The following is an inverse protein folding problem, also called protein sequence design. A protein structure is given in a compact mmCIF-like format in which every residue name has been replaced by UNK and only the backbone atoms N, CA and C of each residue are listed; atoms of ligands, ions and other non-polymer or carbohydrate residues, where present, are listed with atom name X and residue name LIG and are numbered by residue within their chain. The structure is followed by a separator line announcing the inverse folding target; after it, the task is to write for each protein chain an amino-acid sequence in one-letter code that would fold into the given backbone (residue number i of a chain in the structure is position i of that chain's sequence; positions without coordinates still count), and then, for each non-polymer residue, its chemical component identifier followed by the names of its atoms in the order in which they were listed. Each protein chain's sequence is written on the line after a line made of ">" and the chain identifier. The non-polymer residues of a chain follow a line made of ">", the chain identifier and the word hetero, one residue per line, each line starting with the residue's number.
data_IF_164661853664
#
_entry.id   IF_164661853664
#
_cell.length_a   1.000
_cell.length_b   1.000
_cell.length_c   1.000
_cell.angle_alpha   90.00
_cell.angle_beta   90.00
_cell.angle_gamma   90.00
#
_symmetry.space_group_name_H-M   'P 1'
#
loop_
_entity.id
_entity.type
_entity.pdbx_description
1 polymer ?
#
# COMPACT_ATOMS: atom_id res chain seq x y z
N UNK A 1 -22.29 -25.06 2.24
CA UNK A 1 -20.30 -24.87 1.29
C UNK A 1 -20.97 -24.36 0.35
N UNK A 2 -20.34 -22.75 0.54
CA UNK A 2 -21.38 -21.53 -0.50
C UNK A 2 -19.94 -21.38 -1.55
N UNK A 3 -20.26 -21.68 -2.87
CA UNK A 3 -18.98 -21.34 -3.56
C UNK A 3 -19.12 -19.76 -3.71
N UNK A 4 -17.85 -19.67 -3.11
CA UNK A 4 -17.99 -17.98 -3.57
C UNK A 4 -17.81 -17.82 -5.23
N UNK A 5 -18.54 -16.90 -6.04
CA UNK A 5 -18.48 -16.50 -7.13
C UNK A 5 -16.75 -16.56 -7.39
N UNK A 6 -16.10 -16.89 -8.16
CA UNK A 6 -14.55 -16.55 -8.12
C UNK A 6 -14.74 -15.08 -8.80
N UNK A 7 -14.82 -13.97 -7.70
CA UNK A 7 -13.76 -13.02 -8.11
C UNK A 7 -12.77 -13.31 -9.50
N UNK A 8 -12.57 -11.90 -10.43
CA UNK A 8 -11.76 -12.78 -11.88
C UNK A 8 -10.57 -12.76 -11.08
N UNK A 9 -10.32 -14.39 -11.77
CA UNK A 9 -8.76 -15.24 -11.35
C UNK A 9 -8.01 -13.53 -11.93
N UNK A 10 -6.55 -14.12 -10.90
CA UNK A 10 -5.36 -12.93 -11.53
C UNK A 10 -5.02 -13.37 -12.75
N UNK A 11 -4.70 -12.62 -13.51
CA UNK A 11 -4.11 -12.71 -14.97
C UNK A 11 -3.07 -13.05 -15.34
N UNK A 12 -2.39 -13.54 -14.20
CA UNK A 12 -1.22 -13.14 -13.97
C UNK A 12 -0.58 -14.60 -13.12
N UNK A 13 0.80 -15.06 -13.06
CA UNK A 13 1.11 -16.16 -11.35
C UNK A 13 1.27 -15.22 -10.43
N UNK A 14 1.20 -16.01 -9.25
CA UNK A 14 1.20 -14.82 -7.90
C UNK A 14 2.68 -14.52 -8.03
N UNK A 15 3.37 -13.55 -7.48
CA UNK A 15 4.60 -13.22 -7.29
C UNK A 15 5.79 -14.14 -6.37
N UNK A 16 6.74 -14.67 -6.89
CA UNK A 16 7.42 -15.44 -6.18
C UNK A 16 8.85 -14.82 -5.04
N UNK A 17 9.09 -15.51 -4.12
CA UNK A 17 9.90 -14.72 -2.75
C UNK A 17 10.63 -13.66 -3.33
N UNK A 18 11.80 -13.97 -4.54
CA UNK A 18 12.59 -13.36 -4.85
C UNK A 18 12.09 -11.69 -5.48
N UNK A 19 11.19 -11.92 -6.09
CA UNK A 19 10.20 -10.59 -6.56
C UNK A 19 9.74 -9.61 -5.74
N UNK A 20 9.41 -10.38 -4.57
CA UNK A 20 9.14 -9.90 -3.53
C UNK A 20 10.06 -8.96 -2.74
N UNK A 21 10.75 -10.04 -2.36
CA UNK A 21 12.54 -9.47 -1.92
C UNK A 21 12.65 -8.86 -2.67
N UNK A 22 13.02 -8.60 -3.66
CA UNK A 22 13.87 -7.49 -4.77
C UNK A 22 12.61 -6.16 -4.95
N UNK A 23 11.63 -6.08 -5.02
CA UNK A 23 10.85 -5.28 -4.43
C UNK A 23 10.91 -4.19 -3.56
N UNK A 24 10.30 -5.15 -2.40
CA UNK A 24 10.69 -4.45 -1.02
C UNK A 24 12.08 -3.64 -1.01
N UNK A 25 13.27 -4.20 -1.47
CA UNK A 25 14.68 -3.80 -1.14
C UNK A 25 14.40 -2.02 -2.09
N UNK A 26 14.02 -2.41 -3.39
CA UNK A 26 13.63 -1.49 -4.03
C UNK A 26 13.18 0.14 -3.48
N UNK A 27 11.25 -0.26 -3.13
CA UNK A 27 10.76 0.30 -2.38
C UNK A 27 11.22 0.86 -1.04
N UNK A 28 11.81 0.19 -0.20
CA UNK A 28 12.81 0.80 0.78
C UNK A 28 13.43 1.89 0.42
N UNK A 29 14.53 1.99 -0.75
CA UNK A 29 15.29 3.17 -0.84
C UNK A 29 14.07 4.65 -1.30
N UNK A 30 12.98 4.10 -1.48
CA UNK A 30 12.08 5.34 -1.83
C UNK A 30 11.26 6.09 -0.83
N UNK A 31 11.01 4.65 0.25
CA UNK A 31 10.68 5.02 1.43
C UNK A 31 11.61 6.19 2.44
N UNK A 32 12.81 5.20 2.71
CA UNK A 32 13.69 5.93 2.91
C UNK A 32 14.14 8.04 2.34
N UNK A 33 14.10 7.85 1.01
CA UNK A 33 14.26 9.30 0.01
C UNK A 33 13.26 10.11 0.59
N UNK A 34 11.34 9.49 1.39
CA UNK A 34 10.43 10.52 1.88
C UNK A 34 10.71 10.95 3.24
N UNK A 35 11.15 10.26 3.99
CA UNK A 35 12.15 10.69 5.04
C UNK A 35 12.94 11.72 5.32
N UNK A 36 14.25 11.48 4.07
CA UNK A 36 14.96 12.95 3.88
C UNK A 36 14.41 14.17 3.45
N UNK A 37 12.72 13.67 2.31
CA UNK A 37 12.45 14.81 2.02
C UNK A 37 11.46 15.71 2.81
N UNK A 38 11.35 14.94 3.98
CA UNK A 38 10.34 15.19 5.40
C UNK A 38 11.24 16.08 6.07
N UNK A 39 12.14 15.54 6.55
CA UNK A 39 13.56 16.22 7.27
C UNK A 39 13.77 17.55 6.97
N UNK A 40 13.93 17.69 4.85
CA UNK A 40 14.75 19.02 4.59
C UNK A 40 13.50 19.95 4.67
N UNK A 41 12.11 20.20 4.90
CA UNK A 41 11.62 21.24 5.02
C UNK A 41 11.96 21.69 6.77
N UNK A 42 12.95 21.23 7.49
CA UNK A 42 13.79 22.10 8.72
C UNK A 42 14.94 22.11 8.51
N UNK A 43 15.66 21.52 7.13
CA UNK A 43 16.98 21.60 7.04
C UNK A 43 17.38 23.03 5.91
N UNK A 44 18.69 23.17 6.24
CA UNK A 44 19.05 24.45 5.48
C UNK A 44 19.59 23.80 4.19
N UNK A 45 19.98 24.36 3.10
CA UNK A 45 20.54 24.43 1.66
C UNK A 45 21.90 22.94 1.90
N UNK A 46 23.02 23.29 2.88
CA UNK A 46 24.17 22.38 3.01
C UNK A 46 23.68 21.02 3.35
N UNK A 47 22.79 21.04 4.21
CA UNK A 47 22.12 19.85 4.78
C UNK A 47 21.36 18.65 3.98
N UNK A 48 20.64 19.40 2.79
CA UNK A 48 20.40 19.06 1.89
C UNK A 48 21.07 18.89 0.28
N UNK A 49 22.33 19.50 0.51
CA UNK A 49 23.25 18.56 -0.92
C UNK A 49 24.16 17.26 0.29
N UNK A 50 23.99 17.69 1.31
CA UNK A 50 24.58 15.90 1.94
C UNK A 50 23.87 14.86 1.78
N UNK A 51 22.44 15.32 1.90
CA UNK A 51 21.77 14.15 1.58
C UNK A 51 21.65 13.71 0.60
N UNK A 52 21.10 14.74 -0.54
CA UNK A 52 21.48 14.29 -2.12
C UNK A 52 22.82 13.56 -2.49
N UNK A 53 24.11 14.11 -2.24
CA UNK A 53 25.08 13.33 -2.55
C UNK A 53 25.07 11.90 -1.66
N UNK A 54 24.41 11.52 -0.90
CA UNK A 54 24.23 10.63 -0.21
C UNK A 54 23.51 9.52 -1.01
N UNK A 55 22.41 10.25 -1.41
CA UNK A 55 21.40 9.29 -2.34
C UNK A 55 21.93 9.08 -3.61
N UNK A 56 22.46 9.99 -3.62
CA UNK A 56 23.34 9.99 -5.73
C UNK A 56 24.52 8.47 -5.56
N UNK A 57 25.29 8.97 -4.72
CA UNK A 57 26.63 8.28 -4.48
C UNK A 57 26.89 6.97 -3.83
N UNK A 58 25.39 6.54 -2.72
CA UNK A 58 25.36 5.51 -2.14
C UNK A 58 23.85 4.54 -1.94
N UNK A 59 22.70 5.13 -2.59
CA UNK A 59 21.49 4.43 -2.91
C UNK A 59 21.17 4.29 -3.84
N UNK A 60 21.57 4.86 -5.21
CA UNK A 60 21.59 4.61 -6.68
C UNK A 60 22.39 3.64 -7.05
N UNK A 61 23.84 4.07 -6.70
CA UNK A 61 24.94 2.82 -6.96
C UNK A 61 24.11 1.37 -6.24
N UNK A 62 24.15 1.17 -4.89
CA UNK A 62 23.62 0.27 -4.20
C UNK A 62 22.19 -0.22 -5.10
N UNK A 63 21.07 0.12 -5.48
CA UNK A 63 20.12 -0.23 -6.31
C UNK A 63 20.86 -0.94 -7.89
N UNK A 64 21.58 -0.40 -8.39
CA UNK A 64 22.07 -0.30 -9.58
C UNK A 64 23.44 -1.88 -9.73
N UNK A 65 24.04 -1.67 -8.59
CA UNK A 65 25.23 -2.91 -8.29
C UNK A 65 24.13 -4.31 -7.84
N UNK A 66 23.05 -4.28 -7.21
CA UNK A 66 22.24 -5.09 -6.89
C UNK A 66 21.52 -5.76 -7.33
N UNK A 67 21.31 -5.01 -9.36
CA UNK A 67 20.34 -5.12 -10.48
C UNK A 67 18.70 -4.85 -9.06
N UNK A 68 18.86 -3.75 -8.92
CA UNK A 68 17.13 -3.64 -8.22
C UNK A 68 16.84 -2.04 -8.84
N UNK A 69 17.79 -1.39 -10.00
CA UNK A 69 16.96 -0.43 -10.23
C UNK A 69 15.99 -0.52 -11.50
N UNK A 70 15.81 -1.88 -12.08
CA UNK A 70 15.03 -1.66 -12.45
C UNK A 70 13.51 -2.48 -12.08
N UNK A 71 13.68 -2.75 -10.84
CA UNK A 71 12.16 -2.95 -9.75
C UNK A 71 11.81 -1.54 -9.81
N UNK A 72 12.47 -0.37 -9.53
CA UNK A 72 11.40 0.89 -9.73
C UNK A 72 10.81 0.91 -11.14
N UNK A 73 9.38 1.84 -10.50
CA UNK A 73 9.01 2.38 -12.02
C UNK A 73 9.73 3.68 -12.47
N UNK A 74 9.51 3.80 -13.75
CA UNK A 74 9.84 5.46 -14.35
C UNK A 74 10.06 6.25 -13.96
N UNK A 75 8.70 6.52 -13.35
CA UNK A 75 8.53 7.42 -11.89
C UNK A 75 9.38 7.64 -10.55
N UNK A 76 9.21 6.43 -10.13
CA UNK A 76 10.05 6.29 -8.85
C UNK A 76 11.39 7.25 -8.92
N UNK A 77 12.39 6.02 -9.89
CA UNK A 77 13.26 5.98 -10.31
C UNK A 77 14.00 8.03 -11.12
N UNK A 78 12.68 8.31 -11.64
CA UNK A 78 12.94 9.92 -11.85
C UNK A 78 12.77 10.50 -10.20
N UNK A 79 11.98 10.42 -9.49
CA UNK A 79 11.62 10.87 -7.90
C UNK A 79 12.81 10.89 -7.31
N UNK A 80 13.21 9.46 -7.19
CA UNK A 80 14.87 9.19 -6.32
C UNK A 80 15.82 9.67 -6.79
N UNK A 81 15.96 10.17 -7.65
CA UNK A 81 16.86 11.20 -8.44
C UNK A 81 17.31 12.50 -8.46
N UNK A 82 15.87 13.16 -8.05
CA UNK A 82 15.63 14.24 -7.74
C UNK A 82 16.72 15.02 -6.81
N UNK A 83 17.44 16.62 -6.44
CA UNK A 83 17.96 16.92 -5.51
C UNK A 83 16.78 17.05 -3.90
N UNK A 84 17.55 16.41 -2.80
CA UNK A 84 16.96 16.46 -1.50
C UNK A 84 15.98 17.98 -1.25
N UNK A 85 14.95 18.01 -0.87
CA UNK A 85 13.83 19.27 -0.68
C UNK A 85 13.82 20.02 -2.16
N UNK A 86 13.54 19.19 -3.27
CA UNK A 86 13.04 19.54 -4.63
C UNK A 86 11.77 18.42 -4.87
N UNK A 87 11.34 18.14 -3.97
CA UNK A 87 10.23 17.42 -4.68
C UNK A 87 8.47 18.29 -4.39
N UNK A 88 7.96 17.92 -5.55
CA UNK A 88 6.57 18.54 -5.63
C UNK A 88 5.63 17.92 -4.37
N UNK A 89 4.54 19.13 -3.41
CA UNK A 89 3.58 18.46 -2.53
C UNK A 89 2.97 17.28 -3.15
N UNK A 90 2.80 17.12 -4.44
CA UNK A 90 2.00 15.95 -5.36
C UNK A 90 2.91 14.79 -5.23
N UNK A 91 4.19 14.69 -5.18
CA UNK A 91 5.39 13.73 -5.19
C UNK A 91 5.12 13.01 -3.80
N UNK A 92 5.54 13.99 -2.96
CA UNK A 92 5.48 13.49 -1.13
C UNK A 92 4.39 12.95 -0.93
N UNK A 93 2.88 14.12 -1.40
CA UNK A 93 2.05 13.12 -0.99
C UNK A 93 1.38 11.59 -1.21
N UNK A 94 2.36 11.70 -2.91
CA UNK A 94 1.78 10.45 -3.79
C UNK A 94 2.44 9.31 -2.94
N UNK A 95 4.57 9.54 -2.75
CA UNK A 95 5.06 8.62 -2.21
C UNK A 95 5.17 8.19 -0.59
N UNK A 96 5.03 9.24 0.07
CA UNK A 96 4.73 9.13 1.39
C UNK A 96 3.44 7.59 1.92
N UNK A 97 3.03 7.25 0.79
CA UNK A 97 2.27 6.46 1.23
C UNK A 97 2.69 4.95 0.50
N UNK A 98 3.87 4.75 0.32
CA UNK A 98 4.42 3.52 0.12
C UNK A 98 4.86 2.94 0.88
N UNK A 99 5.03 3.63 2.32
CA UNK A 99 4.95 2.83 3.74
C UNK A 99 4.30 1.63 3.97
N UNK A 100 2.66 1.98 3.14
CA UNK A 100 1.75 0.82 3.39
C UNK A 100 1.70 -0.25 2.32
N UNK A 101 2.76 -0.02 1.55
CA UNK A 101 2.90 -0.89 0.18
C UNK A 101 4.01 -2.24 1.33
N UNK A 102 5.31 -1.17 1.40
CA UNK A 102 6.21 -1.44 1.62
C UNK A 102 5.67 -2.72 3.41
N UNK A 103 4.69 -2.36 3.84
CA UNK A 103 4.49 -3.06 5.08
C UNK A 103 4.05 -4.30 4.95
N UNK A 104 3.37 -4.48 3.56
CA UNK A 104 2.13 -5.58 3.31
C UNK A 104 3.41 -6.72 2.99
N UNK A 105 4.67 -5.80 1.64
CA UNK A 105 5.55 -6.86 1.27
C UNK A 105 6.53 -7.46 2.14
N UNK A 106 6.55 -6.35 3.17
CA UNK A 106 7.62 -7.43 4.18
C UNK A 106 6.74 -8.69 4.92
N UNK A 107 5.11 -8.08 5.19
CA UNK A 107 4.52 -9.13 6.00
C UNK A 107 4.29 -10.34 5.43
N UNK A 108 4.28 -10.35 3.63
CA UNK A 108 4.15 -11.35 2.88
C UNK A 108 5.38 -12.49 3.51
N UNK A 109 6.86 -11.88 3.27
CA UNK A 109 7.65 -12.51 3.77
C UNK A 109 7.91 -12.87 5.59
N UNK A 110 6.71 -12.89 5.72
CA UNK A 110 7.33 -13.40 7.46
C UNK A 110 8.24 -12.47 8.25
N UNK A 111 8.77 -10.89 7.77
CA UNK A 111 9.01 -10.20 8.41
C UNK A 111 8.23 -9.67 9.85
N UNK A 112 7.16 -9.65 9.29
CA UNK A 112 5.98 -8.55 10.02
C UNK A 112 5.00 -9.68 10.85
N UNK A 113 5.02 -9.68 11.70
CA UNK A 113 3.78 -10.67 12.52
C UNK A 113 2.53 -10.48 12.06
N UNK A 114 2.06 -9.34 11.91
CA UNK A 114 0.87 -8.69 11.26
C UNK A 114 0.87 -7.40 10.74
N UNK A 115 -0.56 -7.08 10.04
CA UNK A 115 -0.24 -5.90 9.09
C UNK A 115 -0.78 -4.78 10.32
N UNK A 116 -0.66 -3.26 10.55
CA UNK A 116 -1.23 -2.28 11.40
C UNK A 116 -2.91 -2.36 11.60
N UNK A 117 -3.53 -2.30 12.05
CA UNK A 117 -5.17 -1.80 11.83
C UNK A 117 -5.57 -1.57 10.60
N UNK A 118 -6.55 -0.95 9.86
CA UNK A 118 -6.52 0.04 8.73
C UNK A 118 -7.11 1.24 8.92
N UNK A 119 -7.02 1.79 10.47
CA UNK A 119 -7.03 2.91 10.61
C UNK A 119 -6.04 3.60 11.29
N UNK A 120 -4.78 3.06 11.07
CA UNK A 120 -3.60 3.01 11.72
C UNK A 120 -1.99 2.82 10.86
N UNK A 121 -1.92 4.19 10.37
CA UNK A 121 -0.62 4.12 9.20
C UNK A 121 0.44 3.24 9.59
N UNK A 122 1.32 2.73 8.80
CA UNK A 122 2.56 2.10 9.18
C UNK A 122 3.81 3.00 9.90
N UNK A 123 4.36 2.90 10.43
CA UNK A 123 5.48 3.82 10.95
C UNK A 123 6.55 3.11 10.11
N UNK A 124 7.38 4.12 9.34
CA UNK A 124 8.00 3.58 8.53
C UNK A 124 9.77 3.07 9.18
N UNK A 125 10.07 3.62 10.07
CA UNK A 125 10.95 3.76 11.32
C UNK A 125 11.44 2.35 11.87
N UNK A 126 11.19 1.10 12.16
CA UNK A 126 11.18 -0.22 12.15
C UNK A 126 11.42 -0.56 10.84
N UNK A 127 10.80 -0.46 9.56
CA UNK A 127 11.83 -0.70 8.44
C UNK A 127 13.12 -0.38 7.53
N UNK A 128 12.99 0.88 8.26
CA UNK A 128 14.19 1.60 7.68
C UNK A 128 15.49 1.02 8.52
N UNK A 129 15.52 0.57 9.67
CA UNK A 129 16.16 -0.75 10.19
C UNK A 129 16.05 -1.56 10.27
N UNK A 130 15.86 -2.27 9.19
CA UNK A 130 15.97 -4.04 8.85
C UNK A 130 16.55 -4.59 7.80
N UNK A 131 16.86 -3.68 6.93
CA UNK A 131 17.59 -3.64 5.70
C UNK A 131 19.00 -2.46 5.75
N UNK A 132 19.81 -2.73 5.65
CA UNK A 132 21.06 -1.73 5.07
C UNK A 132 21.34 -1.94 3.68
N UNK A 133 21.05 -1.19 2.70
CA UNK A 133 20.72 -1.05 1.94
C UNK A 133 22.58 -0.75 1.00
N UNK A 134 23.67 -0.66 1.76
CA UNK A 134 24.84 -0.41 1.68
C UNK A 134 25.70 -1.78 1.96
N UNK A 135 25.04 -2.57 2.56
CA UNK A 135 25.58 -3.22 2.77
C UNK A 135 25.36 -4.93 3.02
N UNK A 136 23.81 -5.00 2.63
CA UNK A 136 22.85 -6.16 2.40
C UNK A 136 22.85 -6.83 1.22
N UNK A 137 23.26 -7.83 0.69
CA UNK A 137 23.00 -8.68 -0.87
C UNK A 137 21.15 -9.05 -0.33
N UNK A 138 20.81 -8.51 -1.37
CA UNK A 138 19.19 -9.06 -1.39
C UNK A 138 19.03 -10.64 -1.62
N UNK A 139 20.01 -11.28 -2.10
CA UNK A 139 20.32 -12.60 -2.64
C UNK A 139 20.13 -13.54 -1.12
N UNK A 140 21.21 -12.80 0.28
CA UNK A 140 20.54 -13.20 1.64
C UNK A 140 19.63 -13.09 1.79
N UNK A 141 18.70 -12.40 1.88
CA UNK A 141 17.31 -11.66 2.29
C UNK A 141 16.74 -13.03 1.57
N UNK A 142 16.70 -13.84 0.02
CA UNK A 142 16.16 -14.68 -0.46
C UNK A 142 16.21 -15.64 -0.07
N UNK A 143 17.10 -15.65 0.35
CA UNK A 143 17.52 -17.03 1.37
C UNK A 143 17.20 -17.06 2.98
N UNK A 144 17.03 -16.23 3.96
CA UNK A 144 16.65 -15.85 5.00
C UNK A 144 14.84 -15.81 5.31
N UNK A 145 14.21 -15.36 4.51
CA UNK A 145 12.93 -15.39 4.34
C UNK A 145 12.25 -16.61 4.04
N UNK A 146 11.15 -16.26 4.32
CA UNK A 146 9.99 -17.42 3.85
C UNK A 146 8.87 -16.54 3.50
N UNK A 147 8.51 -17.01 1.99
CA UNK A 147 6.92 -16.44 2.01
C UNK A 147 6.02 -17.19 2.42
N UNK A 148 5.00 -15.86 2.89
CA UNK A 148 3.65 -16.48 3.32
C UNK A 148 3.04 -17.60 2.40
N UNK A 149 1.88 -18.41 3.22
CA UNK A 149 1.00 -19.29 2.20
C UNK A 149 0.46 -18.60 1.34
N UNK A 150 -0.11 -18.58 0.28
CA UNK A 150 -1.03 -18.27 -0.87
C UNK A 150 -2.08 -17.89 -0.09
N UNK A 151 -2.86 -18.70 0.15
CA UNK A 151 -3.66 -18.44 0.71
C UNK A 151 -3.94 -17.31 2.17
N UNK A 152 -2.86 -17.65 2.76
CA UNK A 152 -3.02 -16.19 3.64
C UNK A 152 -2.79 -14.99 3.15
N UNK A 153 -1.58 -15.01 2.03
CA UNK A 153 -2.14 -13.91 1.20
C UNK A 153 -2.86 -13.60 0.34
N UNK A 154 -4.13 -14.40 0.24
CA UNK A 154 -5.68 -14.09 -1.05
C UNK A 154 -6.21 -13.46 -0.19
N UNK A 155 -6.42 -14.57 1.20
CA UNK A 155 -7.38 -13.51 2.31
C UNK A 155 -6.89 -12.43 2.71
N UNK A 156 -5.69 -12.13 2.83
CA UNK A 156 -5.32 -10.85 3.15
C UNK A 156 -5.85 -9.77 2.05
N UNK A 157 -5.76 -10.08 0.59
CA UNK A 157 -6.07 -9.14 -0.34
C UNK A 157 -7.77 -9.22 -0.55
N UNK A 158 -7.96 -10.19 -0.71
CA UNK A 158 -9.65 -10.14 0.00
C UNK A 158 -10.42 -8.97 0.69
N UNK A 159 -9.63 -9.31 2.05
CA UNK A 159 -9.50 -7.83 2.94
C UNK A 159 -9.58 -7.24 2.61
N UNK A 160 -8.41 -6.20 2.12
CA UNK A 160 -7.99 -4.94 1.13
C UNK A 160 -8.66 -4.27 0.39
N UNK A 161 -9.17 -5.24 -0.36
CA UNK A 161 -10.06 -5.26 -1.68
C UNK A 161 -11.49 -4.59 -1.42
N UNK A 162 -11.92 -6.03 -0.01
CA UNK A 162 -13.39 -4.89 0.55
C UNK A 162 -13.16 -3.65 1.58
N UNK A 163 -12.03 -3.14 1.92
CA UNK A 163 -11.63 -2.18 2.84
C UNK A 163 -11.32 -1.17 1.83
N UNK A 164 -11.06 -1.34 0.43
CA UNK A 164 -10.57 0.00 -0.62
C UNK A 164 -12.01 -0.15 -0.88
N UNK A 165 -13.17 -1.11 -1.78
CA UNK A 165 -14.35 -0.96 -1.60
C UNK A 165 -15.33 0.36 -0.92
N UNK A 166 -15.02 -0.14 0.50
CA UNK A 166 -15.53 0.72 1.94
C UNK A 166 -15.23 2.48 1.28
N UNK A 167 -14.19 2.22 1.12
CA UNK A 167 -13.54 3.51 0.94
C UNK A 167 -14.30 4.57 -0.31
N UNK A 168 -13.96 3.73 -1.40
CA UNK A 168 -14.32 4.05 -2.39
C UNK A 168 -16.14 4.75 -2.67
N UNK A 169 -16.75 3.37 -1.67
CA UNK A 169 -18.59 3.77 -0.88
C UNK A 169 -18.21 4.97 -0.76
N UNK A 170 -17.47 4.96 0.33
CA UNK A 170 -18.09 6.41 0.71
C UNK A 170 -17.16 7.50 0.50
N UNK A 171 -16.55 7.68 -0.76
CA UNK A 171 -16.13 9.08 -1.43
C UNK A 171 -17.40 9.32 -2.33
N UNK A 172 -18.42 8.05 -3.05
CA UNK A 172 -18.92 7.91 -3.87
C UNK A 172 -20.36 8.92 -2.87
N UNK A 173 -20.93 8.52 -1.78
CA UNK A 173 -21.96 8.98 -0.44
C UNK A 173 -21.40 10.29 -0.47
N UNK A 174 -20.49 10.92 -0.43
CA UNK A 174 -19.59 12.04 0.19
C UNK A 174 -19.59 12.93 -1.29
N UNK A 175 -19.96 12.83 -2.55
CA UNK A 175 -19.67 13.29 -3.95
C UNK A 175 -18.41 13.64 -3.70
N UNK A 176 -17.70 13.01 -3.63
CA UNK A 176 -15.99 12.86 -4.17
C UNK A 176 -15.50 12.31 -5.92
N UNK A 177 -16.83 11.25 -5.70
CA UNK A 177 -16.31 10.44 -6.69
C UNK A 177 -17.98 10.56 -7.57
N UNK A 178 -17.81 10.81 -9.08
CA UNK A 178 -19.06 10.83 -9.68
C UNK A 178 -19.50 9.41 -9.21
N UNK A 179 -20.84 9.08 -8.88
CA UNK A 179 -21.84 7.81 -8.75
C UNK A 179 -23.14 7.93 -9.45
N UNK A 180 -23.93 7.59 -10.12
CA UNK A 180 -25.29 7.86 -11.11
C UNK A 180 -26.03 6.08 -10.45
N UNK A 181 -26.86 6.68 -9.87
CA UNK A 181 -27.15 5.52 -8.68
C UNK A 181 -28.45 5.18 -9.87
N UNK A 182 -29.26 3.61 -9.74
CA UNK A 182 -29.78 3.23 -11.38
C UNK A 182 -31.57 3.72 -11.00
N UNK A 183 -32.16 4.54 -11.64
CA UNK A 183 -33.57 4.98 -12.16
C UNK A 183 -33.42 6.33 -10.99
N UNK A 184 -32.52 6.58 -10.83
CA UNK A 184 -32.77 8.32 -10.32
C UNK A 184 -33.56 7.74 -8.77
N UNK A 185 -32.67 6.78 -8.36
CA UNK A 185 -32.29 6.80 -6.44
C UNK A 185 -31.33 7.64 -6.26
N UNK A 186 -31.45 7.81 -4.81
CA UNK A 186 -30.27 8.67 -4.34
C UNK A 186 -29.34 7.71 -4.04
N UNK A 187 -28.03 8.12 -3.85
CA UNK A 187 -26.75 7.36 -3.73
C UNK A 187 -26.52 6.60 -2.30
N UNK A 188 -27.47 7.10 -1.03
CA UNK A 188 -27.89 6.42 -0.17
C UNK A 188 -28.32 5.49 0.09
N UNK A 189 -29.36 5.55 -0.84
CA UNK A 189 -30.71 4.72 -0.84
C UNK A 189 -30.38 3.18 -1.29
N UNK A 190 -29.24 3.65 -2.66
CA UNK A 190 -29.37 2.58 -3.30
C UNK A 190 -27.46 2.01 -2.61
N UNK A 191 -26.60 2.48 -2.24
CA UNK A 191 -25.47 1.92 -1.45
C UNK A 191 -25.66 1.69 -0.22
N UNK A 192 -26.35 2.27 0.50
CA UNK A 192 -26.80 1.65 1.89
C UNK A 192 -26.85 0.09 2.25
N UNK A 193 -28.16 -0.49 1.66
CA UNK A 193 -28.62 -2.03 1.52
C UNK A 193 -27.03 -2.63 1.16
N UNK A 194 -26.18 -2.48 0.10
CA UNK A 194 -25.14 -2.94 -0.55
C UNK A 194 -24.03 -2.95 0.89
N UNK A 195 -23.81 -2.04 1.11
CA UNK A 195 -22.62 -1.63 2.47
C UNK A 195 -23.34 -2.26 3.63
N UNK A 196 -24.15 -2.43 4.15
CA UNK A 196 -25.13 -3.47 5.69
C UNK A 196 -24.41 -4.38 4.77
N UNK A 197 -25.11 -5.17 3.54
CA UNK A 197 -24.26 -6.69 3.61
C UNK A 197 -23.37 -7.03 3.28
N UNK A 198 -22.17 -6.35 2.79
CA UNK A 198 -21.09 -6.71 2.53
C UNK A 198 -20.09 -6.19 4.21
N UNK A 199 -20.42 -5.17 4.93
CA UNK A 199 -20.32 -5.53 6.26
C UNK A 199 -20.54 -6.37 7.15
N UNK A 200 -22.22 -7.30 6.99
CA UNK A 200 -22.22 -8.40 7.76
C UNK A 200 -21.74 -9.96 6.90
N UNK A 201 -21.18 -9.88 5.46
CA UNK A 201 -20.78 -10.85 5.12
C UNK A 201 -19.15 -10.69 5.57
N UNK A 202 -18.54 -9.63 5.10
CA UNK A 202 -17.31 -9.62 6.18
C UNK A 202 -16.85 -9.83 8.21
N UNK A 203 -17.88 -9.73 8.36
CA UNK A 203 -17.94 -9.97 9.95
C UNK A 203 -18.02 -11.30 9.88
N UNK A 204 -18.99 -12.34 9.13
CA UNK A 204 -18.82 -13.68 9.21
C UNK A 204 -17.84 -14.37 8.54
N UNK A 205 -17.29 -13.78 7.73
CA UNK A 205 -15.81 -14.26 7.15
C UNK A 205 -14.74 -13.74 8.15
N UNK A 206 -15.28 -13.41 8.95
CA UNK A 206 -13.56 -13.14 10.16
C UNK A 206 -12.52 -11.72 9.80
N UNK A 207 -13.46 -10.83 8.51
CA UNK A 207 -12.27 -10.17 8.09
C UNK A 207 -12.19 -8.86 9.06
N UNK A 208 -13.73 -8.82 9.63
CA UNK A 208 -13.93 -7.21 10.77
C UNK A 208 -14.56 -7.48 11.88
N UNK A 209 -14.76 -6.84 12.74
CA UNK A 209 -15.92 -6.69 13.85
C UNK A 209 -16.77 -5.33 13.70
N UNK A 210 -18.23 -5.39 12.62
CA UNK A 210 -18.94 -4.15 12.84
C UNK A 210 -19.37 -3.47 13.70
N UNK A 211 -19.15 -2.24 13.80
CA UNK A 211 -19.58 -1.16 14.72
C UNK A 211 -20.93 -0.55 14.17
N UNK A 212 -22.11 -0.38 14.86
CA UNK A 212 -23.39 -0.28 14.36
C UNK A 212 -23.48 -0.99 13.02
N UNK A 213 -23.10 -1.75 12.42
CA UNK A 213 -23.72 -1.92 11.04
C UNK A 213 -22.83 -1.46 9.62
N UNK A 214 -21.62 -1.36 10.06
CA UNK A 214 -20.49 -0.88 9.49
C UNK A 214 -18.99 -1.11 9.53
N UNK A 215 -18.26 -0.86 8.97
CA UNK A 215 -16.34 -1.16 9.34
C UNK A 215 -16.37 -0.40 10.12
N UNK A 216 -15.82 -0.73 11.14
CA UNK A 216 -14.87 -0.26 12.07
C UNK A 216 -14.05 0.87 11.69
N UNK A 217 -13.79 2.22 12.69
CA UNK A 217 -13.00 2.96 12.32
C UNK A 217 -12.94 3.91 13.24
N UNK A 218 -11.29 4.22 13.61
CA UNK A 218 -11.28 4.62 14.72
C UNK A 218 -12.67 4.89 15.97
N UNK A 219 -12.67 3.21 16.27
CA UNK A 219 -13.46 3.44 17.33
C UNK A 219 -15.24 3.04 17.06
N UNK A 220 -15.30 3.80 15.91
CA UNK A 220 -16.52 4.20 15.90
C UNK A 220 -17.20 3.17 13.99
N UNK A 221 -18.29 3.87 13.86
CA UNK A 221 -18.60 3.08 12.13
C UNK A 221 -17.76 3.81 11.35
N UNK A 222 -17.37 3.60 10.15
CA UNK A 222 -16.41 3.93 8.83
C UNK A 222 -17.59 5.73 8.50
N UNK A 223 -18.89 5.01 8.08
CA UNK A 223 -19.58 6.11 7.98
C UNK A 223 -18.95 7.61 8.79
N UNK A 224 -19.02 8.00 10.04
CA UNK A 224 -19.04 8.69 10.59
C UNK A 224 -17.33 9.80 10.37
N UNK A 225 -16.11 8.45 9.79
CA UNK A 225 -14.99 8.88 9.46
C UNK A 225 -14.84 10.73 8.10
N UNK A 226 -14.46 11.61 8.45
CA UNK A 226 -14.52 12.49 8.06
C UNK A 226 -12.96 13.46 7.63
N UNK A 227 -13.01 14.21 6.43
CA UNK A 227 -12.14 15.07 6.45
C UNK A 227 -10.60 14.02 6.28
N UNK A 228 -9.32 14.43 7.16
CA UNK A 228 -8.58 13.92 7.31
C UNK A 228 -9.09 12.23 7.41
N UNK A 229 -9.29 12.08 8.77
CA UNK A 229 -9.41 10.62 8.71
C UNK A 229 -9.61 9.73 7.94
N UNK A 230 -10.94 10.39 6.63
CA UNK A 230 -11.69 9.52 5.28
C UNK A 230 -10.10 9.42 4.47
N UNK A 231 -9.54 10.61 4.30
CA UNK A 231 -8.47 10.48 3.34
C UNK A 231 -7.91 9.45 3.66
N UNK A 232 -6.75 8.94 5.34
CA UNK A 232 -6.29 8.12 5.90
C UNK A 232 -6.45 6.60 5.43
N UNK A 233 -7.90 6.46 5.85
CA UNK A 233 -8.05 5.37 5.75
C UNK A 233 -8.21 5.02 4.34
N UNK A 234 -9.10 5.94 3.43
CA UNK A 234 -8.78 5.61 1.64
C UNK A 234 -7.53 4.97 1.02
N UNK A 235 -6.36 5.78 1.84
CA UNK A 235 -4.90 5.80 1.16
C UNK A 235 -4.57 4.37 1.60
N UNK A 236 -4.73 4.03 3.04
CA UNK A 236 -4.04 3.01 3.78
C UNK A 236 -4.46 1.40 2.76
N UNK A 237 -6.11 1.81 2.97
CA UNK A 237 -6.51 0.58 2.13
C UNK A 237 -6.34 0.53 0.38
N UNK A 238 -5.99 1.75 -0.35
CA UNK A 238 -5.47 1.62 -1.51
C UNK A 238 -3.86 1.08 -1.74
N UNK A 239 -3.21 1.60 -1.12
CA UNK A 239 -2.25 0.94 -0.81
C UNK A 239 -1.63 -0.09 -0.59
N UNK A 240 -2.32 -1.24 0.34
CA UNK A 240 -2.11 -2.24 0.87
C UNK A 240 -2.93 -3.02 -0.47
N UNK A 241 -4.24 -2.58 -1.08
CA UNK A 241 -5.05 -3.15 -1.76
C UNK A 241 -3.92 -3.55 -3.12
N UNK A 242 -3.21 -2.35 -3.54
CA UNK A 242 -2.62 -2.57 -4.69
C UNK A 242 -1.26 -3.30 -4.18
N UNK A 243 -0.74 -3.04 -3.28
CA UNK A 243 0.89 -4.34 -2.92
C UNK A 243 0.23 -6.21 -3.02
N UNK A 244 -1.21 -5.85 -2.63
CA UNK A 244 -1.40 -7.24 -2.48
C UNK A 244 -2.17 -8.11 -4.09
N UNK A 245 -2.75 -6.88 -4.62
CA UNK A 245 -3.06 -7.53 -5.71
C UNK A 245 -1.80 -7.36 -6.83
N UNK A 246 -0.51 -7.44 -7.12
CA UNK A 246 0.66 -7.14 -7.53
C UNK A 246 1.05 -8.43 -6.65
N UNK A 247 1.00 -8.98 -5.42
CA UNK A 247 1.56 -10.51 -5.11
C UNK A 247 0.32 -11.23 -5.40
N UNK A 248 -0.92 -11.16 -5.61
CA UNK A 248 -1.55 -12.30 -6.57
C UNK A 248 -1.46 -12.41 -7.84
N UNK A 249 -0.95 -11.29 -8.39
CA UNK A 249 -0.90 -11.49 -9.94
C UNK A 249 -1.50 -10.77 -10.56
N UNK A 250 -2.87 -9.56 -9.85
CA UNK A 250 -3.08 -8.32 -10.75
C UNK A 250 -2.51 -7.62 -11.41
N UNK A 251 -1.12 -7.81 -11.50
CA UNK A 251 -0.42 -6.99 -12.31
C UNK A 251 0.75 -7.86 -12.09
N UNK A 252 1.32 -7.51 -13.84
CA UNK A 252 2.86 -8.25 -14.25
C UNK A 252 4.01 -7.62 -13.73
N UNK A 253 3.63 -5.88 -13.44
CA UNK A 253 4.16 -5.00 -13.17
C UNK A 253 3.88 -4.20 -11.63
N UNK A 254 4.41 -3.13 -11.28
CA UNK A 254 3.94 -2.97 -10.28
C UNK A 254 3.15 -1.56 -10.69
N UNK A 255 3.10 -0.83 -11.91
CA UNK A 255 2.65 0.14 -12.62
C UNK A 255 1.43 -0.47 -13.39
N UNK A 256 1.05 -1.75 -13.58
CA UNK A 256 -0.07 -2.38 -14.16
C UNK A 256 -1.37 -3.13 -13.57
N UNK A 257 -0.96 -3.06 -11.87
CA UNK A 257 -1.75 -3.43 -11.32
C UNK A 257 -3.22 -3.12 -10.99
N UNK A 258 -3.87 -3.79 -11.41
CA UNK A 258 -5.83 -3.45 -11.95
C UNK A 258 -6.10 -2.69 -9.91
N UNK A 259 -6.53 -1.76 -9.85
CA UNK A 259 -7.05 -1.50 -8.59
C UNK A 259 -9.52 -1.17 -8.20
N UNK A 260 -9.33 -2.30 -9.70
CA UNK A 260 -11.07 -2.48 -9.93
C UNK A 260 -11.76 -2.66 -8.48
N UNK A 261 -12.27 -2.43 -8.18
CA UNK A 261 -12.98 -2.97 -7.19
C UNK A 261 -14.81 -2.59 -7.05
#
# INVERSE_FOLDING_TARGET
>A
MDEREPLDAPPHPAKTKDEVVRRAFAMRALVYRVELELQSQGSNFAENQVATSMVRETVVPALQENDLWDELTAFEQQTLTKPVGSWQPAELFSLSWLSESLSVLIWSLGILDELQPWDTMMDPSPVLTLFDLAGEDSGHWVSSVELRDAEEIADAQFAAEIWHWRGRTQAMLLGLIPFQAPQGQRADEFLGPILQYTAEEAEKSGILRRIDGDFPAYGQPYRNARDQQFHLLMSIASERHHALNWLVGFGLKWDDVSMDT
#
